data_IF_279624983160
#
_entry.id   IF_279624983160
#
_cell.length_a   1.000
_cell.length_b   1.000
_cell.length_c   1.000
_cell.angle_alpha   90.00
_cell.angle_beta   90.00
_cell.angle_gamma   90.00
#
_symmetry.space_group_name_H-M   'P 1'
#
loop_
_entity.id
_entity.type
_entity.pdbx_description
1 polymer ?
#
# COMPACT_ATOMS: atom_id res chain seq x y z
N UNK A 1 -0.43 -0.51 -55.81
CA UNK A 1 -1.25 0.55 -56.14
C UNK A 1 -1.40 1.56 -55.37
N UNK A 2 -0.67 2.47 -55.07
CA UNK A 2 -1.52 3.94 -54.88
C UNK A 2 -2.00 4.08 -53.83
N UNK A 3 -1.73 4.73 -52.52
CA UNK A 3 -1.37 6.17 -52.61
C UNK A 3 -2.93 7.51 -52.27
N UNK A 4 -3.03 7.61 -50.93
CA UNK A 4 -3.49 8.99 -51.04
C UNK A 4 -3.12 9.36 -49.40
N UNK A 5 -1.94 10.09 -49.47
CA UNK A 5 -2.24 11.80 -48.25
C UNK A 5 -3.38 12.28 -48.62
N UNK A 6 -3.75 12.54 -47.19
CA UNK A 6 -3.90 14.08 -46.99
C UNK A 6 -3.95 14.89 -46.09
N UNK A 7 -3.10 15.99 -46.39
CA UNK A 7 -2.66 17.04 -45.22
C UNK A 7 -3.84 18.10 -45.41
N UNK A 8 -4.01 18.82 -44.61
CA UNK A 8 -5.00 20.47 -44.59
C UNK A 8 -5.14 20.39 -43.27
N UNK A 9 -5.16 21.70 -42.25
CA UNK A 9 -4.94 22.86 -42.49
C UNK A 9 -4.58 23.58 -41.48
N UNK A 10 -4.12 24.17 -41.00
CA UNK A 10 -3.52 25.24 -40.17
C UNK A 10 -4.18 26.49 -40.00
N UNK A 11 -4.81 27.17 -38.67
CA UNK A 11 -5.10 27.94 -38.43
C UNK A 11 -4.85 28.88 -37.16
N UNK A 12 -4.24 29.53 -37.78
CA UNK A 12 -3.04 31.01 -36.26
C UNK A 12 -4.65 31.95 -36.72
N UNK A 13 -4.93 32.29 -35.26
CA UNK A 13 -5.54 33.66 -34.69
C UNK A 13 -4.85 34.34 -33.69
N UNK A 14 -4.30 35.08 -34.27
CA UNK A 14 -3.33 36.02 -32.87
C UNK A 14 -4.23 37.08 -33.16
N UNK A 15 -5.14 37.62 -31.56
CA UNK A 15 -5.31 38.82 -31.13
C UNK A 15 -4.52 39.95 -30.09
N UNK A 16 -4.18 40.81 -30.45
CA UNK A 16 -3.79 41.59 -29.96
C UNK A 16 -4.22 42.37 -29.10
N UNK A 17 -4.48 42.53 -27.74
CA UNK A 17 -5.42 43.97 -27.01
C UNK A 17 -4.45 44.62 -26.49
N UNK A 18 -4.29 45.54 -26.09
CA UNK A 18 -3.68 46.76 -25.44
C UNK A 18 -3.90 47.57 -25.07
N UNK A 19 -3.35 47.89 -23.80
CA UNK A 19 -3.34 49.48 -22.92
C UNK A 19 -4.52 49.65 -22.19
N UNK A 20 -4.44 50.09 -20.69
CA UNK A 20 -4.87 50.99 -19.90
C UNK A 20 -4.34 51.12 -18.38
N UNK A 21 -3.68 52.24 -18.36
CA UNK A 21 -2.80 52.08 -17.25
C UNK A 21 -3.99 53.26 -16.34
N UNK A 22 -3.36 53.37 -14.92
CA UNK A 22 -3.99 53.80 -13.50
C UNK A 22 -2.81 54.25 -12.70
N UNK A 23 -2.06 55.36 -12.78
CA UNK A 23 -1.32 56.12 -11.44
C UNK A 23 -1.91 56.46 -10.00
N UNK A 24 -1.52 56.07 -8.66
CA UNK A 24 -1.54 56.62 -7.94
C UNK A 24 -1.77 56.01 -6.81
N UNK A 25 -1.45 56.03 -5.40
CA UNK A 25 -0.48 56.95 -4.66
C UNK A 25 0.63 56.51 -3.63
N UNK A 26 1.23 56.88 -3.62
CA UNK A 26 2.41 56.80 -2.20
C UNK A 26 1.75 56.97 -1.19
N UNK A 27 1.57 56.08 0.03
CA UNK A 27 2.31 56.92 1.78
C UNK A 27 2.51 56.01 2.47
N UNK A 28 3.70 56.16 2.59
CA UNK A 28 4.69 55.55 3.82
C UNK A 28 4.56 56.66 4.71
N UNK A 29 5.17 56.37 5.86
CA UNK A 29 4.80 55.37 7.34
C UNK A 29 4.65 55.77 9.09
N UNK A 30 3.62 55.27 9.41
CA UNK A 30 4.21 55.99 11.04
C UNK A 30 4.60 54.92 11.72
N UNK A 31 5.77 54.72 12.65
CA UNK A 31 6.59 53.86 13.26
C UNK A 31 5.94 54.59 14.73
N UNK A 32 5.41 53.15 15.27
CA UNK A 32 4.86 53.46 16.51
C UNK A 32 5.31 52.63 17.80
N UNK A 33 6.25 53.48 18.91
CA UNK A 33 7.14 52.87 19.83
C UNK A 33 7.14 51.83 20.43
N UNK A 34 7.50 50.80 20.58
CA UNK A 34 7.84 50.15 21.44
C UNK A 34 7.52 50.77 23.30
N UNK A 35 6.87 50.01 23.99
CA UNK A 35 7.47 50.29 25.71
C UNK A 35 8.21 48.75 26.20
N UNK A 36 9.79 49.28 26.69
CA UNK A 36 10.11 47.97 27.74
C UNK A 36 9.61 47.56 28.74
N UNK A 37 9.26 46.62 29.43
CA UNK A 37 8.75 46.18 30.56
C UNK A 37 9.63 44.97 31.20
N UNK A 38 10.63 44.67 31.21
CA UNK A 38 10.73 44.13 33.01
C UNK A 38 10.59 42.08 32.70
N UNK A 39 12.13 41.51 32.75
CA UNK A 39 12.35 40.60 33.55
C UNK A 39 11.73 40.46 34.61
N UNK A 40 10.98 39.17 35.05
CA UNK A 40 11.09 38.34 36.28
C UNK A 40 10.01 37.68 35.95
N UNK A 41 10.38 36.16 35.92
CA UNK A 41 9.81 35.26 36.85
C UNK A 41 10.13 33.88 36.24
N UNK A 42 11.31 33.36 36.70
CA UNK A 42 11.38 31.93 36.44
C UNK A 42 10.89 30.91 37.11
N UNK A 43 9.71 30.90 36.63
CA UNK A 43 8.76 29.33 36.84
C UNK A 43 8.89 28.20 35.87
N UNK A 44 9.73 27.04 36.41
CA UNK A 44 10.22 25.83 35.91
C UNK A 44 8.67 25.05 35.47
N UNK A 45 7.73 25.93 34.48
CA UNK A 45 7.15 24.51 34.07
C UNK A 45 7.49 23.05 33.73
N UNK A 46 6.32 21.92 34.55
CA UNK A 46 7.07 20.53 34.60
C UNK A 46 7.10 20.25 32.67
N UNK A 47 8.19 19.63 32.47
CA UNK A 47 8.50 18.78 31.23
C UNK A 47 7.19 18.55 30.80
N UNK A 48 6.38 19.22 29.85
CA UNK A 48 5.94 18.33 29.04
C UNK A 48 6.24 16.76 27.92
N UNK A 49 6.27 15.59 28.71
CA UNK A 49 6.38 14.83 28.16
C UNK A 49 6.05 14.94 26.71
N UNK A 50 6.98 14.61 25.97
CA UNK A 50 6.54 14.19 24.22
C UNK A 50 5.85 12.89 24.35
N UNK A 51 4.53 13.40 24.08
CA UNK A 51 3.40 12.24 23.83
C UNK A 51 4.49 12.07 22.43
N UNK A 52 4.66 10.48 22.82
CA UNK A 52 4.90 9.63 21.18
C UNK A 52 3.58 9.64 20.38
N UNK A 53 3.46 10.10 19.82
CA UNK A 53 2.23 9.61 19.08
C UNK A 53 2.16 8.77 18.42
N UNK A 54 1.72 7.26 18.87
CA UNK A 54 2.18 5.95 17.31
C UNK A 54 1.44 6.77 16.20
N UNK A 55 2.42 6.75 15.33
CA UNK A 55 1.97 6.99 13.85
C UNK A 55 0.92 6.21 13.43
N UNK A 56 -0.28 6.26 13.18
CA UNK A 56 -1.36 4.95 12.36
C UNK A 56 -1.50 5.74 11.17
N UNK A 57 -1.10 4.67 10.51
CA UNK A 57 -1.68 4.49 8.99
C UNK A 57 -2.74 3.27 8.79
N UNK A 58 -3.63 4.07 8.48
CA UNK A 58 -4.84 3.33 8.08
C UNK A 58 -5.58 2.05 9.21
N UNK A 59 -5.28 2.42 10.22
CA UNK A 59 -5.61 2.19 11.46
C UNK A 59 -5.17 1.01 12.20
N UNK A 60 -3.33 1.00 11.05
CA UNK A 60 -2.16 0.04 11.73
C UNK A 60 -1.50 1.05 12.42
N UNK A 61 -0.95 0.87 13.55
CA UNK A 61 0.11 1.08 14.24
C UNK A 61 1.31 0.84 13.29
N UNK A 62 1.91 2.14 12.89
CA UNK A 62 3.30 2.39 11.94
C UNK A 62 4.04 2.53 12.41
N UNK A 63 4.94 2.16 14.05
CA UNK A 63 5.68 2.57 14.63
C UNK A 63 7.29 2.47 13.32
N UNK A 64 6.98 3.33 12.32
CA UNK A 64 7.88 2.77 11.05
C UNK A 64 7.50 4.06 10.15
N UNK A 65 8.58 4.06 9.55
CA UNK A 65 8.33 5.15 8.15
C UNK A 65 7.79 5.58 7.38
N UNK A 66 7.28 6.30 7.15
CA UNK A 66 5.89 6.19 5.81
C UNK A 66 6.57 7.63 4.84
N UNK A 67 5.99 6.86 3.22
CA UNK A 67 6.04 7.72 2.62
C UNK A 67 4.35 7.35 1.79
N UNK A 68 4.66 8.56 1.08
CA UNK A 68 3.64 8.52 0.38
C UNK A 68 3.95 9.35 -1.05
N UNK A 69 3.44 8.22 -2.25
CA UNK A 69 3.87 8.66 -3.87
C UNK A 69 3.00 8.05 -4.15
N UNK A 70 3.06 8.34 -5.81
CA UNK A 70 2.48 7.72 -7.01
C UNK A 70 3.34 6.44 -7.96
N UNK A 71 1.97 5.47 -7.92
CA UNK A 71 2.93 4.12 -8.27
C UNK A 71 3.48 4.45 -10.02
N UNK A 72 4.24 3.74 -10.25
CA UNK A 72 5.17 4.56 -12.04
C UNK A 72 5.45 3.11 -12.59
N UNK A 73 5.91 2.35 -11.65
CA UNK A 73 5.99 0.65 -12.44
C UNK A 73 5.30 0.03 -11.56
N UNK A 74 5.41 -1.22 -11.71
CA UNK A 74 4.84 -2.78 -10.94
C UNK A 74 5.87 -3.62 -12.17
N UNK A 75 7.00 -4.20 -11.06
CA UNK A 75 7.96 -5.32 -11.86
C UNK A 75 7.28 -6.29 -11.47
N UNK A 76 6.71 -6.75 -10.56
CA UNK A 76 6.42 -8.61 -10.36
C UNK A 76 4.94 -8.65 -9.54
N UNK A 77 4.71 -9.75 -8.94
CA UNK A 77 3.55 -9.45 -7.88
C UNK A 77 3.63 -8.87 -6.75
N UNK A 78 5.00 -8.81 -6.33
CA UNK A 78 5.09 -8.37 -4.75
C UNK A 78 6.73 -6.76 -4.90
N UNK A 79 6.62 -6.02 -5.94
CA UNK A 79 7.49 -5.00 -6.40
C UNK A 79 7.03 -4.27 -6.85
N UNK A 80 7.19 -2.40 -6.49
CA UNK A 80 6.44 -1.62 -7.38
C UNK A 80 7.49 -0.79 -7.07
N UNK A 81 7.83 0.59 -7.85
CA UNK A 81 8.52 1.59 -8.16
C UNK A 81 7.29 2.82 -7.61
N UNK A 82 7.65 3.71 -6.80
CA UNK A 82 6.64 4.90 -6.17
C UNK A 82 7.99 6.16 -6.34
N UNK A 83 7.09 7.31 -6.91
CA UNK A 83 7.54 8.57 -7.19
C UNK A 83 6.93 9.21 -5.65
N UNK A 84 7.80 9.56 -5.26
CA UNK A 84 7.71 10.07 -3.93
C UNK A 84 8.28 11.79 -3.80
N UNK A 85 7.24 12.51 -4.28
CA UNK A 85 8.05 14.11 -4.13
C UNK A 85 9.04 14.14 -5.43
N UNK A 86 8.70 13.37 -6.58
CA UNK A 86 10.50 13.37 -7.42
C UNK A 86 11.02 12.33 -7.22
N UNK A 87 11.54 11.91 -5.99
CA UNK A 87 12.28 10.80 -5.37
C UNK A 87 11.99 9.51 -6.02
N UNK A 88 12.29 8.75 -6.72
CA UNK A 88 11.91 7.16 -6.96
C UNK A 88 12.23 6.61 -5.96
N UNK A 89 11.90 5.58 -5.21
CA UNK A 89 11.60 4.39 -4.36
C UNK A 89 11.53 3.12 -4.85
N UNK A 90 12.19 2.27 -4.60
CA UNK A 90 11.72 0.97 -5.23
C UNK A 90 11.15 0.13 -3.97
N UNK A 91 9.58 -0.52 -3.91
CA UNK A 91 9.05 -1.03 -2.76
C UNK A 91 9.18 -2.65 -2.65
N UNK A 92 9.49 -3.57 -1.79
CA UNK A 92 8.96 -4.78 -1.81
C UNK A 92 8.07 -5.18 -0.81
N UNK A 93 7.07 -5.46 -1.24
CA UNK A 93 5.70 -5.73 -0.63
C UNK A 93 6.47 -6.70 0.79
N UNK A 94 6.58 -6.18 1.92
CA UNK A 94 6.88 -7.15 3.03
C UNK A 94 5.40 -8.53 3.25
N UNK A 95 6.01 -9.84 4.29
CA UNK A 95 5.28 -10.59 4.32
C UNK A 95 4.76 -11.19 3.00
N UNK A 96 4.86 -11.25 2.27
CA UNK A 96 4.68 -11.82 0.98
C UNK A 96 5.40 -12.24 -0.28
N UNK A 97 5.13 -13.08 -0.61
CA UNK A 97 6.43 -13.76 -1.86
C UNK A 97 5.79 -14.07 -3.22
N UNK A 98 5.26 -13.58 -3.93
CA UNK A 98 5.12 -13.48 -5.39
C UNK A 98 5.46 -14.37 -6.25
N UNK A 99 4.76 -15.29 -7.38
CA UNK A 99 5.40 -16.17 -8.35
C UNK A 99 6.38 -15.24 -9.45
N UNK A 100 7.79 -15.92 -9.74
CA UNK A 100 8.20 -15.21 -10.35
C UNK A 100 7.83 -14.99 -11.56
N UNK A 101 7.98 -14.14 -12.43
CA UNK A 101 7.39 -13.99 -13.96
C UNK A 101 7.32 -14.81 -14.87
N UNK A 102 8.53 -15.83 -14.66
CA UNK A 102 8.67 -17.05 -15.21
C UNK A 102 7.27 -18.02 -14.86
N UNK A 103 6.96 -18.24 -13.64
CA UNK A 103 6.31 -19.55 -13.15
C UNK A 103 5.17 -19.04 -13.49
N UNK A 104 4.25 -20.37 -13.54
CA UNK A 104 2.49 -19.96 -13.69
C UNK A 104 2.44 -18.94 -12.78
N UNK A 105 1.43 -18.24 -12.90
CA UNK A 105 0.47 -17.26 -12.46
C UNK A 105 1.75 -16.00 -12.17
N UNK A 106 2.99 -16.05 -12.51
CA UNK A 106 3.43 -14.73 -11.93
C UNK A 106 3.33 -13.75 -12.98
N UNK A 107 3.28 -13.11 -14.10
CA UNK A 107 2.26 -12.51 -14.60
C UNK A 107 0.77 -11.89 -14.42
N UNK A 108 0.34 -12.88 -13.98
CA UNK A 108 -0.97 -12.45 -13.30
C UNK A 108 -0.85 -12.05 -11.95
N UNK A 109 -0.53 -12.38 -11.25
CA UNK A 109 -0.01 -11.88 -9.86
C UNK A 109 0.88 -10.41 -9.73
N UNK A 110 1.30 -9.87 -11.12
CA UNK A 110 1.85 -8.68 -11.52
C UNK A 110 0.93 -8.23 -12.01
N UNK A 111 0.28 -8.17 -13.06
CA UNK A 111 -0.95 -7.76 -13.22
C UNK A 111 -2.43 -7.21 -12.70
N UNK A 112 -2.20 -8.27 -11.81
CA UNK A 112 -2.91 -8.14 -10.37
C UNK A 112 -3.12 -6.41 -8.88
N UNK A 113 -1.85 -6.65 -8.82
CA UNK A 113 -0.70 -5.95 -8.22
C UNK A 113 -0.82 -4.45 -9.25
N UNK A 114 -0.75 -4.40 -10.22
CA UNK A 114 -0.81 -3.50 -11.49
C UNK A 114 -1.85 -2.47 -11.04
N UNK A 115 -3.51 -3.57 -11.35
CA UNK A 115 -4.98 -2.85 -11.43
C UNK A 115 -4.68 -2.42 -10.16
N UNK A 116 -4.80 -3.03 -8.81
CA UNK A 116 -4.45 -2.33 -7.70
C UNK A 116 -3.74 -1.18 -7.50
N UNK A 117 -3.09 -0.86 -7.90
CA UNK A 117 -1.76 0.45 -7.60
C UNK A 117 -1.26 1.24 -8.67
N UNK A 118 -0.95 0.56 -9.88
CA UNK A 118 -0.63 1.30 -10.33
C UNK A 118 -1.22 2.74 -11.15
N UNK A 119 -0.47 3.71 -11.23
CA UNK A 119 -0.91 5.56 -11.57
C UNK A 119 -1.21 5.90 -10.45
N UNK A 120 -1.63 4.91 -9.11
CA UNK A 120 -2.50 5.57 -8.21
C UNK A 120 -1.35 5.80 -7.14
N UNK A 121 -2.03 6.85 -6.11
CA UNK A 121 -1.57 7.36 -4.86
C UNK A 121 -1.15 6.02 -3.99
N UNK A 122 -0.72 6.00 -3.27
CA UNK A 122 -0.16 5.09 -1.92
C UNK A 122 0.00 5.28 -0.70
N UNK A 123 0.36 5.10 -0.19
CA UNK A 123 0.32 4.97 1.26
C UNK A 123 1.62 3.92 1.46
N UNK A 124 3.00 4.18 2.04
CA UNK A 124 3.78 2.92 2.12
C UNK A 124 4.43 3.55 3.51
N UNK A 125 4.65 1.93 4.33
CA UNK A 125 5.06 1.99 5.59
C UNK A 125 6.09 1.21 5.88
N UNK A 126 7.35 1.63 5.77
CA UNK A 126 8.68 0.64 5.83
C UNK A 126 8.96 1.00 7.28
N UNK A 127 10.08 0.01 7.57
CA UNK A 127 10.85 -0.64 8.45
C UNK A 127 12.16 -0.62 8.46
N UNK A 128 12.79 -1.06 7.25
CA UNK A 128 13.91 -1.29 6.49
C UNK A 128 14.04 -1.28 5.24
N UNK A 129 15.76 -1.10 4.67
CA UNK A 129 15.85 -1.18 3.09
C UNK A 129 16.59 -2.78 3.12
N UNK A 130 16.31 -3.55 2.46
CA UNK A 130 16.70 -4.96 1.75
C UNK A 130 18.50 -4.56 1.30
N UNK A 131 18.98 -5.89 0.95
CA UNK A 131 20.53 -5.64 0.77
C UNK A 131 20.47 -5.44 -1.02
N UNK A 132 19.34 -5.01 -1.86
CA UNK A 132 19.06 -4.84 -3.27
C UNK A 132 18.54 -3.06 -3.23
N UNK A 133 18.59 -2.82 -1.71
CA UNK A 133 18.22 -0.93 -1.59
C UNK A 133 16.73 -1.08 -1.58
N UNK A 134 16.09 -1.79 -1.88
CA UNK A 134 14.71 -2.07 -1.76
C UNK A 134 13.60 -1.45 -0.69
N UNK A 135 13.09 -0.41 -0.39
CA UNK A 135 11.75 -0.34 1.05
C UNK A 135 11.24 -1.48 1.34
N UNK A 136 11.10 -2.00 2.26
CA UNK A 136 10.43 -3.16 2.67
C UNK A 136 9.71 -2.84 3.04
N UNK A 137 8.14 -2.96 3.02
CA UNK A 137 7.07 -2.59 3.66
C UNK A 137 5.74 -2.94 3.37
N UNK A 138 4.66 -2.02 4.53
CA UNK A 138 3.58 -2.21 3.74
C UNK A 138 2.87 -1.13 3.33
N UNK A 139 1.93 -1.69 2.22
CA UNK A 139 1.36 -0.63 1.13
C UNK A 139 -0.04 -0.85 1.18
N UNK A 140 -0.40 0.37 1.05
CA UNK A 140 -1.91 0.96 1.40
C UNK A 140 -2.18 2.25 0.42
N UNK A 141 -3.53 1.32 -0.24
CA UNK A 141 -4.65 2.81 -1.01
C UNK A 141 -4.66 3.44 -0.34
N UNK A 142 -5.28 4.76 -1.50
CA UNK A 142 -6.12 5.98 -0.39
C UNK A 142 -6.80 5.09 0.22
N UNK A 143 -7.83 4.44 -0.20
CA UNK A 143 -8.80 3.80 0.68
C UNK A 143 -8.84 3.16 1.66
N UNK A 144 -7.38 2.87 2.17
CA UNK A 144 -6.55 2.23 3.09
C UNK A 144 -7.11 0.30 2.74
N UNK A 145 -7.06 0.16 1.57
CA UNK A 145 -7.10 -1.41 1.41
C UNK A 145 -5.49 -2.01 1.78
N UNK A 146 -5.44 -2.96 2.59
CA UNK A 146 -3.81 -2.94 2.51
C UNK A 146 -3.44 -4.22 1.29
N UNK A 147 -2.67 -3.35 0.56
CA UNK A 147 -2.64 -4.27 -0.97
C UNK A 147 -1.95 -5.65 -0.71
N UNK A 148 -0.56 -5.73 0.35
CA UNK A 148 0.12 -7.03 0.49
C UNK A 148 -1.06 -8.62 1.08
N UNK A 149 -1.57 -7.97 2.04
CA UNK A 149 -2.88 -8.64 2.22
C UNK A 149 -3.72 -9.29 1.29
N UNK A 150 -4.16 -8.18 0.46
CA UNK A 150 -5.06 -8.62 -0.36
C UNK A 150 -3.97 -9.62 -1.88
N UNK A 151 -2.79 -9.50 -1.85
CA UNK A 151 -2.40 -10.25 -3.24
C UNK A 151 -2.36 -11.99 -2.50
N UNK A 152 -2.04 -11.63 -0.72
CA UNK A 152 -2.10 -13.03 -0.17
C UNK A 152 -3.69 -13.80 -0.58
N UNK A 153 -5.04 -12.93 -0.12
CA UNK A 153 -6.63 -13.51 -0.24
C UNK A 153 -6.59 -13.35 -2.01
N UNK A 154 -6.22 -12.91 -2.96
CA UNK A 154 -6.21 -13.34 -4.14
C UNK A 154 -5.75 -14.91 -4.62
N UNK A 155 -5.04 -15.28 -3.93
CA UNK A 155 -3.88 -16.36 -4.44
C UNK A 155 -2.74 -15.70 -5.48
N UNK A 156 -2.74 -14.61 -5.63
CA UNK A 156 -1.37 -13.86 -6.42
C UNK A 156 0.12 -13.89 -5.44
N UNK A 157 0.15 -14.50 -3.92
CA UNK A 157 1.13 -14.64 -3.48
C UNK A 157 0.99 -15.28 -2.32
N UNK A 158 2.55 -15.78 -2.06
CA UNK A 158 2.28 -16.63 -1.06
C UNK A 158 2.74 -15.92 0.41
N UNK A 159 2.05 -16.17 1.92
CA UNK A 159 2.39 -15.64 3.04
C UNK A 159 4.26 -16.15 3.40
N UNK A 160 4.91 -15.27 3.58
CA UNK A 160 6.16 -15.53 3.11
C UNK A 160 7.13 -15.42 4.66
N UNK A 161 6.39 -17.09 5.19
CA UNK A 161 6.94 -17.31 6.58
C UNK A 161 8.57 -16.86 6.81
N UNK A 162 9.25 -16.76 6.59
CA UNK A 162 10.79 -16.65 6.76
C UNK A 162 11.10 -15.29 7.15
N UNK A 163 10.05 -14.54 6.77
CA UNK A 163 10.30 -12.94 7.46
C UNK A 163 8.66 -12.72 8.39
N UNK A 164 8.02 -13.78 8.64
CA UNK A 164 6.89 -13.42 9.44
C UNK A 164 6.87 -12.94 10.48
N UNK A 165 8.36 -13.24 11.39
CA UNK A 165 8.36 -12.44 12.73
C UNK A 165 9.01 -11.03 12.31
N UNK A 166 8.81 -10.46 11.27
CA UNK A 166 8.67 -8.82 11.19
C UNK A 166 7.36 -8.65 11.02
N UNK A 167 6.53 -9.10 10.93
CA UNK A 167 4.90 -8.84 10.77
C UNK A 167 4.75 -8.66 12.48
N UNK A 168 3.50 -8.12 13.05
CA UNK A 168 2.98 -8.03 14.67
C UNK A 168 1.76 -9.68 14.49
N UNK A 169 1.66 -9.91 15.54
CA UNK A 169 1.30 -11.56 15.43
C UNK A 169 -0.26 -11.31 14.79
N UNK A 170 -1.32 -9.92 15.24
CA UNK A 170 -2.22 -9.99 14.77
C UNK A 170 -1.89 -10.23 13.11
N UNK A 171 -1.04 -9.46 12.63
CA UNK A 171 -0.82 -9.30 10.75
C UNK A 171 -0.45 -10.69 10.27
N UNK A 172 0.34 -11.61 11.32
CA UNK A 172 0.40 -12.83 10.60
C UNK A 172 -0.57 -13.81 10.98
N UNK A 173 -1.43 -13.56 12.05
CA UNK A 173 -2.95 -14.48 11.67
C UNK A 173 -3.98 -13.86 10.42
N UNK A 174 -3.52 -12.75 10.11
CA UNK A 174 -4.33 -12.33 8.62
C UNK A 174 -3.80 -12.59 7.74
N UNK A 175 -2.38 -12.66 7.57
CA UNK A 175 -1.90 -13.51 6.40
C UNK A 175 -1.93 -14.83 6.22
N UNK A 176 -1.80 -15.61 7.11
CA UNK A 176 -2.44 -17.19 7.47
C UNK A 176 -3.63 -17.55 7.11
N UNK A 177 -4.76 -16.79 7.54
CA UNK A 177 -5.95 -17.30 7.18
C UNK A 177 -6.38 -16.71 5.62
N UNK A 178 -5.78 -15.88 5.46
CA UNK A 178 -5.66 -15.26 3.99
C UNK A 178 -5.74 -15.99 2.77
N UNK A 179 -4.30 -16.60 3.10
CA UNK A 179 -3.80 -18.18 2.21
C UNK A 179 -4.27 -19.13 2.31
N UNK A 180 -4.68 -19.70 3.82
CA UNK A 180 -5.51 -20.90 3.80
C UNK A 180 -6.61 -20.65 2.94
N UNK A 181 -7.67 -19.72 3.53
CA UNK A 181 -8.64 -19.21 2.71
C UNK A 181 -8.68 -19.40 0.91
N UNK A 182 -7.73 -19.15 0.36
CA UNK A 182 -7.57 -19.09 -0.97
C UNK A 182 -6.79 -20.24 -1.55
N UNK A 183 -6.47 -20.96 -0.46
CA UNK A 183 -6.36 -22.48 -0.96
C UNK A 183 -7.61 -23.11 -0.78
N UNK A 184 -8.00 -23.07 0.12
CA UNK A 184 -9.11 -24.17 0.31
C UNK A 184 -10.03 -23.63 -0.65
N UNK A 185 -10.58 -22.25 -1.07
CA UNK A 185 -10.93 -22.13 -2.46
C UNK A 185 -10.57 -22.20 -3.65
N UNK A 186 -9.49 -22.76 -3.69
CA UNK A 186 -8.31 -23.00 -5.09
C UNK A 186 -9.00 -21.43 -6.04
N UNK A 187 -8.17 -20.46 -5.43
CA UNK A 187 -8.07 -18.95 -5.80
C UNK A 187 -6.68 -18.87 -6.14
N UNK A 188 -6.45 -18.41 -7.28
CA UNK A 188 -5.28 -18.03 -8.03
C UNK A 188 -4.05 -19.08 -8.31
N UNK A 189 -2.86 -19.04 -7.40
CA UNK A 189 -2.21 -19.97 -7.86
C UNK A 189 -2.39 -21.33 -7.01
N UNK A 190 -3.49 -21.24 -5.72
CA UNK A 190 -3.91 -22.45 -5.77
C UNK A 190 -5.14 -23.17 -6.77
N UNK A 191 -5.39 -23.07 -7.90
CA UNK A 191 -5.59 -23.48 -8.86
C UNK A 191 -5.30 -24.68 -9.45
N UNK A 192 -3.25 -24.59 -8.95
CA UNK A 192 -2.68 -25.69 -9.63
C UNK A 192 -2.66 -26.51 -8.44
N UNK A 193 -2.78 -28.04 -8.74
CA UNK A 193 -2.59 -28.96 -7.88
C UNK A 193 -1.29 -28.99 -6.90
N UNK A 194 -0.57 -28.71 -7.38
CA UNK A 194 1.09 -28.52 -6.82
C UNK A 194 1.50 -27.21 -7.08
N UNK A 195 1.06 -25.92 -6.53
CA UNK A 195 1.50 -25.00 -6.39
C UNK A 195 3.29 -24.72 -6.17
N UNK A 196 4.31 -24.04 -6.70
CA UNK A 196 5.49 -24.05 -6.92
C UNK A 196 6.03 -22.44 -5.63
N UNK A 197 6.29 -23.12 -4.87
CA UNK A 197 6.28 -21.51 -4.26
C UNK A 197 7.67 -20.78 -4.82
N UNK A 198 7.93 -19.14 -4.73
CA UNK A 198 8.94 -18.35 -5.49
C UNK A 198 9.91 -19.10 -4.87
N UNK A 199 10.36 -19.03 -3.15
CA UNK A 199 11.76 -19.44 -3.47
C UNK A 199 12.30 -20.63 -3.34
N UNK A 200 11.23 -22.13 -3.91
CA UNK A 200 11.52 -23.15 -4.21
C UNK A 200 11.60 -22.96 -5.56
N UNK A 201 11.21 -22.01 -6.21
CA UNK A 201 11.60 -21.73 -7.41
C UNK A 201 12.80 -21.54 -7.91
N UNK A 202 13.49 -20.42 -7.29
CA UNK A 202 14.57 -19.98 -7.14
C UNK A 202 16.16 -20.58 -6.56
N UNK A 203 15.77 -21.54 -5.09
CA UNK A 203 16.71 -21.61 -4.46
C UNK A 203 16.71 -23.17 -4.29
N UNK A 204 15.75 -24.07 -4.55
CA UNK A 204 15.11 -25.06 -4.11
C UNK A 204 15.19 -25.69 -3.33
N UNK A 205 15.10 -24.60 -1.67
CA UNK A 205 15.26 -24.94 -0.80
C UNK A 205 14.05 -24.26 0.06
N UNK A 206 13.32 -25.22 0.96
CA UNK A 206 12.41 -24.50 1.63
C UNK A 206 12.93 -23.29 2.70
N UNK A 207 12.79 -22.08 2.93
CA UNK A 207 13.31 -21.51 3.94
C UNK A 207 12.79 -21.87 5.34
N UNK A 208 13.04 -22.22 6.47
CA UNK A 208 12.64 -22.75 7.94
C UNK A 208 12.41 -21.29 8.16
N UNK A 209 10.95 -21.55 8.94
CA UNK A 209 9.90 -20.71 9.46
C UNK A 209 10.41 -20.49 10.62
N UNK A 210 10.93 -19.14 10.93
CA UNK A 210 11.02 -18.68 12.47
C UNK A 210 10.39 -18.77 13.89
N UNK A 211 10.42 -19.06 14.88
CA UNK A 211 9.74 -19.18 15.71
C UNK A 211 9.80 -17.45 16.53
N UNK A 212 8.56 -17.16 16.08
CA UNK A 212 8.77 -15.37 16.92
C UNK A 212 8.46 -15.23 18.19
N UNK A 213 9.42 -14.55 18.87
CA UNK A 213 9.52 -14.36 20.15
C UNK A 213 8.39 -13.33 20.43
N UNK A 214 7.36 -12.97 21.43
CA UNK A 214 5.93 -12.37 21.65
C UNK A 214 6.23 -10.80 21.53
N UNK A 215 7.59 -10.20 21.75
CA UNK A 215 8.09 -8.98 21.25
C UNK A 215 8.39 -8.36 20.49
N UNK A 216 8.67 -9.22 19.53
CA UNK A 216 9.67 -9.41 17.97
C UNK A 216 8.82 -8.41 16.87
N UNK A 217 7.79 -7.37 17.00
CA UNK A 217 7.62 -6.93 15.81
C UNK A 217 8.12 -5.37 15.22
N UNK A 218 8.30 -5.32 14.70
CA UNK A 218 8.92 -4.12 14.51
C UNK A 218 7.25 -3.20 14.25
N UNK A 219 6.48 -4.09 13.83
CA UNK A 219 4.78 -3.06 13.91
C UNK A 219 3.89 -3.82 15.33
N UNK A 220 3.84 -3.18 16.27
CA UNK A 220 3.24 -3.06 17.17
C UNK A 220 1.69 -2.86 16.98
N UNK A 221 0.78 -2.46 15.99
CA UNK A 221 -0.75 -2.22 15.39
C UNK A 221 -1.10 -3.11 15.54
N UNK A 222 -2.04 -3.60 16.11
CA UNK A 222 -3.62 -4.50 15.81
C UNK A 222 -4.16 -3.08 14.76
N UNK A 223 -4.06 -3.62 13.24
CA UNK A 223 -5.60 -2.98 12.83
C UNK A 223 -6.46 -2.67 13.72
N UNK A 224 -7.21 -1.24 13.73
CA UNK A 224 -8.57 -0.85 14.68
C UNK A 224 -9.63 -1.29 13.65
N UNK A 225 -9.78 -2.43 13.95
CA UNK A 225 -11.25 -2.91 13.81
C UNK A 225 -12.69 -1.73 13.98
N UNK A 226 -13.09 -0.98 12.96
CA UNK A 226 -13.89 -0.11 13.56
C UNK A 226 -14.77 -0.57 14.72
N UNK A 227 -14.47 -0.18 15.93
CA UNK A 227 -15.51 -0.58 16.88
C UNK A 227 -16.76 -0.59 16.99
N UNK A 228 -17.83 -1.41 16.18
CA UNK A 228 -19.13 -1.43 16.86
C UNK A 228 -18.89 -2.52 18.26
N UNK A 229 -19.35 -2.17 18.99
CA UNK A 229 -19.40 -2.47 20.82
C UNK A 229 -19.33 -3.98 20.47
N UNK A 230 -18.56 -4.24 22.18
CA UNK A 230 -18.87 -5.23 22.76
C UNK A 230 -18.51 -7.12 22.25
N UNK A 231 -17.43 -7.67 22.74
CA UNK A 231 -17.27 -8.75 23.54
C UNK A 231 -17.35 -10.17 22.71
N UNK A 232 -16.50 -10.58 22.65
CA UNK A 232 -16.47 -11.91 22.90
C UNK A 232 -16.23 -12.74 21.25
N UNK A 233 -15.00 -13.56 21.35
CA UNK A 233 -14.68 -14.40 20.08
C UNK A 233 -14.08 -13.81 19.10
N UNK A 234 -13.02 -13.79 18.51
CA UNK A 234 -12.55 -12.38 17.41
C UNK A 234 -12.54 -13.29 16.27
N UNK A 235 -13.21 -13.98 15.55
CA UNK A 235 -13.38 -14.35 13.92
C UNK A 235 -13.01 -12.74 13.04
N UNK A 236 -12.32 -12.70 13.35
CA UNK A 236 -12.02 -11.02 12.53
C UNK A 236 -12.53 -11.82 10.66
N UNK A 237 -14.05 -11.07 10.47
CA UNK A 237 -13.95 -10.93 9.34
C UNK A 237 -13.27 -10.12 8.19
N UNK A 238 -12.77 -10.88 7.02
CA UNK A 238 -12.45 -10.15 6.22
C UNK A 238 -13.05 -10.54 5.07
N UNK A 239 -12.64 -9.26 4.00
CA UNK A 239 -13.48 -9.91 2.34
C UNK A 239 -12.83 -10.27 1.52
N UNK A 240 -13.16 -11.30 0.89
CA UNK A 240 -12.38 -12.05 0.09
C UNK A 240 -13.01 -11.46 -1.19
N UNK A 241 -12.22 -11.39 -2.42
CA UNK A 241 -12.41 -11.36 -3.43
C UNK A 241 -12.92 -12.27 -4.54
N UNK A 242 -14.14 -12.62 -4.56
CA UNK A 242 -14.26 -13.34 -5.93
C UNK A 242 -13.93 -13.48 -7.23
N UNK A 243 -13.16 -13.84 -7.95
CA UNK A 243 -12.87 -13.38 -9.27
C UNK A 243 -14.30 -13.38 -10.34
N UNK A 244 -14.47 -12.72 -11.22
CA UNK A 244 -15.18 -12.80 -12.18
C UNK A 244 -15.11 -14.64 -12.73
N UNK A 245 -16.33 -14.65 -12.66
CA UNK A 245 -16.41 -16.13 -13.43
C UNK A 245 -17.81 -16.30 -14.36
N UNK A 246 -18.13 -17.90 -15.36
CA UNK A 246 -19.15 -18.33 -16.16
C UNK A 246 -19.83 -18.63 -15.36
N UNK A 247 -21.09 -18.91 -15.00
CA UNK A 247 -21.94 -20.10 -14.02
C UNK A 247 -21.89 -21.08 -15.65
N UNK A 248 -22.28 -22.19 -15.14
CA UNK A 248 -22.48 -23.50 -16.28
C UNK A 248 -23.91 -22.82 -17.06
N UNK A 249 -24.79 -22.16 -16.83
CA UNK A 249 -26.51 -21.34 -17.55
C UNK A 249 -25.33 -20.67 -18.34
N UNK A 250 -24.06 -19.96 -18.55
CA UNK A 250 -23.42 -19.37 -19.25
C UNK A 250 -23.61 -17.42 -19.00
N UNK A 251 -24.01 -17.48 -17.68
CA UNK A 251 -24.04 -15.79 -17.09
C UNK A 251 -22.83 -15.60 -16.26
N UNK A 252 -22.44 -14.71 -17.28
CA UNK A 252 -21.07 -13.94 -16.22
C UNK A 252 -21.26 -13.23 -15.40
N UNK A 253 -20.55 -13.52 -14.56
CA UNK A 253 -20.41 -12.54 -12.57
C UNK A 253 -19.35 -11.78 -12.85
N UNK A 254 -19.56 -10.58 -12.61
CA UNK A 254 -18.33 -9.85 -12.32
C UNK A 254 -17.78 -10.13 -10.88
N UNK A 255 -16.26 -9.89 -10.87
CA UNK A 255 -15.80 -10.01 -9.73
C UNK A 255 -16.33 -9.23 -8.40
N UNK A 256 -16.38 -9.80 -7.59
CA UNK A 256 -17.14 -8.81 -6.09
C UNK A 256 -16.59 -9.42 -5.04
N UNK A 257 -16.21 -8.69 -3.29
CA UNK A 257 -16.03 -9.01 -2.51
C UNK A 257 -17.34 -9.37 -1.41
N UNK A 258 -16.65 -10.31 -0.93
CA UNK A 258 -17.62 -11.06 -0.02
C UNK A 258 -17.41 -11.45 1.13
N UNK A 259 -17.83 -11.42 2.55
CA UNK A 259 -17.09 -11.61 3.69
C UNK A 259 -16.75 -13.22 3.86
N UNK A 260 -15.82 -13.62 4.42
CA UNK A 260 -15.36 -14.93 4.47
C UNK A 260 -16.40 -15.91 5.58
N UNK A 261 -16.36 -17.16 5.29
CA UNK A 261 -17.44 -17.88 5.62
C UNK A 261 -17.33 -17.70 7.17
N UNK A 262 -18.68 -17.76 7.82
CA UNK A 262 -18.85 -17.64 9.25
C UNK A 262 -18.96 -15.99 10.22
N UNK A 263 -18.93 -15.03 8.70
CA UNK A 263 -19.20 -13.80 9.05
C UNK A 263 -20.38 -13.49 8.54
N UNK A 264 -21.64 -13.75 9.79
CA UNK A 264 -22.86 -13.05 8.84
C UNK A 264 -23.70 -12.01 10.62
#
# INVERSE_FOLDING_TARGET
>A
MKIHQTVVGLCLALLLGACGGGAGDAAQPQAVAAPSSTLDDLTAAPGTAASTQASTLCGFDVGAKTLQGSVSSVHDGDTVTLNAAGVIHRIRLDGIDAPELAQPFGSLSQATLASAVMGKTVQVAYSKTDQYGRLVGAVFTAGCEYVNLKQVALGMAWFYRAYQCELSAPVRGQFAKAEEAAAASKTGLWLDADPTAPWLYRNGVDPAAPTCASASSVWTGNPAVPSSGSSTSANACFQIWVNPYTRSNGTHVNGYWRDSAGCA
#
